data_IF_433663813978
#
_entry.id   IF_433663813978
#
_cell.length_a   1.000
_cell.length_b   1.000
_cell.length_c   1.000
_cell.angle_alpha   90.00
_cell.angle_beta   90.00
_cell.angle_gamma   90.00
#
_symmetry.space_group_name_H-M   'P 1'
#
loop_
_entity.id
_entity.type
_entity.pdbx_description
1 polymer ?
#
# COMPACT_ATOMS: atom_id res chain seq x y z
N UNK A 1 -13.66 -18.91 -10.81
CA UNK A 1 -13.15 -17.80 -10.42
C UNK A 1 -15.00 -17.50 -9.57
N UNK A 2 -15.82 -17.13 -9.82
CA UNK A 2 -17.21 -17.35 -9.61
C UNK A 2 -17.46 -17.96 -8.60
N UNK A 3 -17.09 -19.24 -8.24
CA UNK A 3 -17.35 -20.22 -7.39
C UNK A 3 -16.88 -19.72 -5.54
N UNK A 4 -16.11 -18.70 -5.70
CA UNK A 4 -15.31 -18.11 -5.18
C UNK A 4 -15.88 -16.74 -4.53
N UNK A 5 -16.41 -16.48 -5.28
CA UNK A 5 -17.56 -15.01 -4.77
C UNK A 5 -18.79 -15.58 -3.53
N UNK A 6 -18.65 -14.57 -3.17
CA UNK A 6 -19.83 -14.30 -1.73
C UNK A 6 -20.94 -13.74 -2.07
N UNK A 7 -22.33 -13.93 -1.58
CA UNK A 7 -23.26 -12.67 -1.32
C UNK A 7 -23.06 -12.03 -1.28
N UNK A 8 -22.36 -11.08 -0.38
CA UNK A 8 -21.98 -10.36 -0.26
C UNK A 8 -21.26 -9.34 -1.23
N UNK A 9 -20.38 -10.13 -2.31
CA UNK A 9 -19.71 -9.73 -3.65
C UNK A 9 -18.14 -9.93 -2.85
N UNK A 10 -17.57 -10.79 -1.83
CA UNK A 10 -16.20 -10.70 -1.67
C UNK A 10 -15.95 -11.81 -2.38
N UNK A 11 -14.63 -11.75 -3.07
CA UNK A 11 -14.15 -13.00 -4.01
C UNK A 11 -12.65 -13.18 -3.16
N UNK A 12 -12.75 -14.19 -2.78
CA UNK A 12 -11.90 -14.71 -1.93
C UNK A 12 -10.95 -16.32 -2.63
N UNK A 13 -9.93 -15.70 -3.05
CA UNK A 13 -8.86 -16.55 -3.56
C UNK A 13 -7.85 -17.11 -2.72
N UNK A 14 -7.89 -16.99 -1.58
CA UNK A 14 -6.27 -17.11 -0.84
C UNK A 14 -5.83 -18.33 -0.84
N UNK A 15 -4.90 -18.78 -1.17
CA UNK A 15 -3.93 -20.10 -1.15
C UNK A 15 -4.79 -20.51 -2.50
N UNK A 16 -5.28 -20.20 -3.44
CA UNK A 16 -5.56 -21.02 -4.80
C UNK A 16 -4.93 -20.79 -5.81
N UNK A 17 -4.72 -21.80 -6.42
CA UNK A 17 -3.86 -21.75 -7.61
C UNK A 17 -4.04 -20.92 -8.59
N UNK A 18 -4.64 -19.59 -8.07
CA UNK A 18 -4.42 -18.71 -9.64
C UNK A 18 -3.47 -17.63 -9.98
N UNK A 19 -3.30 -17.53 -11.21
CA UNK A 19 -1.97 -16.46 -11.55
C UNK A 19 -2.35 -15.13 -11.84
N UNK A 20 -4.03 -15.27 -12.48
CA UNK A 20 -4.43 -13.84 -12.95
C UNK A 20 -6.12 -13.88 -12.46
N UNK A 21 -6.20 -12.50 -12.66
CA UNK A 21 -7.53 -12.18 -12.55
C UNK A 21 -8.56 -11.33 -13.90
N UNK A 22 -9.56 -11.47 -14.27
CA UNK A 22 -10.42 -11.41 -15.22
C UNK A 22 -10.40 -9.38 -15.41
N UNK A 23 -10.09 -9.63 -16.53
CA UNK A 23 -10.30 -7.82 -16.84
C UNK A 23 -12.06 -7.23 -16.69
N UNK A 24 -11.89 -5.94 -16.23
CA UNK A 24 -13.98 -5.38 -15.68
C UNK A 24 -13.85 -6.41 -15.19
N UNK A 25 -13.55 -6.40 -13.96
CA UNK A 25 -13.85 -7.05 -12.46
C UNK A 25 -14.29 -5.72 -11.72
N UNK A 26 -15.32 -6.14 -11.12
CA UNK A 26 -16.37 -5.28 -10.07
C UNK A 26 -16.48 -5.50 -8.71
N UNK A 27 -16.35 -5.31 -7.89
CA UNK A 27 -16.40 -6.26 -6.44
C UNK A 27 -16.91 -5.51 -5.78
N UNK A 28 -18.45 -5.84 -4.89
CA UNK A 28 -19.06 -5.00 -4.29
C UNK A 28 -18.27 -5.22 -2.60
N UNK A 29 -17.68 -6.21 -2.07
CA UNK A 29 -17.38 -6.42 -1.29
C UNK A 29 -15.71 -6.66 -1.32
N UNK A 30 -14.86 -7.20 -0.35
CA UNK A 30 -13.43 -7.64 -0.11
C UNK A 30 -13.18 -8.28 -1.71
N UNK A 31 -11.26 -8.03 -2.11
CA UNK A 31 -10.96 -8.82 -2.82
C UNK A 31 -9.91 -9.58 -2.00
N UNK A 32 -9.69 -11.02 -1.27
CA UNK A 32 -8.33 -11.72 -1.12
C UNK A 32 -7.90 -12.22 -2.13
N UNK A 33 -6.96 -11.98 -2.31
CA UNK A 33 -5.56 -12.51 -3.03
C UNK A 33 -4.56 -13.02 -2.48
N UNK A 34 -4.25 -13.55 -1.38
CA UNK A 34 -2.99 -13.67 -0.58
C UNK A 34 -3.14 -15.03 -0.97
N UNK A 35 -1.40 -15.31 -0.40
CA UNK A 35 -0.82 -16.11 -0.84
C UNK A 35 -1.23 -16.98 -2.17
N UNK A 36 -1.52 -16.51 -3.21
CA UNK A 36 -1.78 -16.38 -4.56
C UNK A 36 -0.66 -16.51 -5.17
N UNK A 37 -0.51 -17.18 -6.93
CA UNK A 37 0.30 -16.89 -7.84
C UNK A 37 -0.47 -15.34 -8.71
N UNK A 38 -1.21 -14.70 -8.34
CA UNK A 38 -1.59 -13.27 -8.52
C UNK A 38 -0.82 -12.12 -8.80
N UNK A 39 0.11 -11.99 -10.18
CA UNK A 39 0.86 -11.15 -10.05
C UNK A 39 0.49 -9.53 -10.57
N UNK A 40 -0.72 -9.53 -11.19
CA UNK A 40 -0.98 -8.21 -11.69
C UNK A 40 -2.92 -7.94 -11.20
N UNK A 41 -3.14 -6.53 -10.65
CA UNK A 41 -4.39 -6.10 -10.27
C UNK A 41 -4.58 -5.47 -11.78
N UNK A 42 -5.59 -6.00 -12.43
CA UNK A 42 -6.22 -5.50 -14.03
C UNK A 42 -6.66 -4.39 -14.23
N UNK A 43 -6.81 -3.94 -15.35
CA UNK A 43 -7.22 -2.47 -15.91
C UNK A 43 -9.13 -2.90 -15.12
N UNK A 44 -9.66 -1.47 -14.80
CA UNK A 44 -10.60 -1.08 -14.36
C UNK A 44 -10.90 -1.80 -13.12
N UNK A 45 -10.13 -2.66 -12.37
CA UNK A 45 -10.51 -2.89 -10.78
C UNK A 45 -11.20 -2.18 -9.96
N UNK A 46 -12.29 -2.61 -9.92
CA UNK A 46 -13.43 -1.50 -8.88
C UNK A 46 -13.61 -2.67 -7.57
N UNK A 47 -12.95 -2.04 -6.11
CA UNK A 47 -13.29 -3.21 -5.19
C UNK A 47 -13.94 -1.92 -4.09
N UNK A 48 -15.35 -2.49 -3.78
CA UNK A 48 -15.85 -1.52 -2.96
C UNK A 48 -15.36 -1.45 -1.52
N UNK A 49 -14.77 -2.53 -1.39
CA UNK A 49 -14.58 -3.06 -0.13
C UNK A 49 -12.93 -3.28 0.26
N UNK A 50 -11.92 -3.98 0.63
CA UNK A 50 -10.40 -4.19 0.79
C UNK A 50 -9.96 -4.72 -0.31
N UNK A 51 -8.91 -4.68 -0.35
CA UNK A 51 -7.59 -5.58 -1.34
C UNK A 51 -6.55 -6.12 0.06
N UNK A 52 -7.06 -7.52 0.46
CA UNK A 52 -5.95 -8.27 1.17
C UNK A 52 -5.12 -9.17 -0.02
N UNK A 53 -3.74 -8.92 -0.15
CA UNK A 53 -2.48 -9.66 -1.04
C UNK A 53 -1.83 -10.10 -0.36
N UNK A 54 -1.55 -9.87 0.67
CA UNK A 54 -0.47 -10.40 1.39
C UNK A 54 0.01 -11.78 0.96
N UNK A 55 1.14 -11.70 1.29
CA UNK A 55 2.08 -12.80 0.33
C UNK A 55 1.99 -13.23 -0.94
N UNK A 56 1.37 -12.63 -1.73
CA UNK A 56 1.40 -12.87 -2.88
C UNK A 56 2.50 -12.79 -3.91
N UNK A 57 2.53 -12.86 -4.89
CA UNK A 57 3.08 -13.17 -6.38
C UNK A 57 3.28 -11.60 -6.76
N UNK A 58 1.68 -10.88 -6.00
CA UNK A 58 1.62 -9.55 -6.48
C UNK A 58 2.59 -8.45 -6.87
N UNK A 59 3.04 -8.08 -8.36
CA UNK A 59 3.97 -7.42 -8.27
C UNK A 59 3.72 -5.90 -8.85
N UNK A 60 2.20 -5.72 -10.00
CA UNK A 60 2.05 -4.56 -10.56
C UNK A 60 0.06 -4.49 -10.09
N UNK A 61 0.04 -3.28 -9.70
CA UNK A 61 -1.63 -2.89 -9.71
C UNK A 61 -1.83 -1.96 -10.99
N UNK A 62 -2.77 -1.64 -11.64
CA UNK A 62 -2.84 -1.25 -12.67
C UNK A 62 -3.19 0.69 -12.82
N UNK A 63 -3.18 1.28 -13.41
CA UNK A 63 -3.09 2.40 -13.20
C UNK A 63 -5.16 2.59 -13.20
N UNK A 64 -5.60 3.65 -12.33
CA UNK A 64 -6.72 3.54 -12.25
C UNK A 64 -7.30 2.65 -11.39
N UNK A 65 -6.62 1.53 -10.85
CA UNK A 65 -7.53 0.67 -9.76
C UNK A 65 -8.00 2.04 -8.58
N UNK A 66 -9.33 1.50 -7.86
CA UNK A 66 -10.47 2.02 -6.94
C UNK A 66 -10.14 0.59 -6.39
N UNK A 67 -9.88 1.30 -4.45
CA UNK A 67 -10.28 0.38 -3.36
C UNK A 67 -10.81 1.48 -2.70
N UNK A 68 -12.24 1.57 -1.92
CA UNK A 68 -12.11 2.09 -1.33
C UNK A 68 -12.17 1.92 0.06
N UNK A 69 -12.10 0.91 0.50
CA UNK A 69 -11.39 0.42 1.95
C UNK A 69 -9.85 0.64 1.76
N UNK A 70 -9.02 0.06 2.39
CA UNK A 70 -7.73 -0.51 2.91
C UNK A 70 -7.34 -1.65 2.01
N UNK A 71 -5.90 -1.41 1.67
CA UNK A 71 -4.96 -2.57 0.92
C UNK A 71 -3.91 -2.73 1.89
N UNK A 72 -4.30 -4.27 1.75
CA UNK A 72 -2.73 -5.13 2.34
C UNK A 72 -2.35 -5.92 1.48
N UNK A 73 -0.59 -5.26 1.31
CA UNK A 73 0.04 -5.52 0.20
C UNK A 73 1.62 -6.05 0.84
N UNK A 74 1.23 -6.36 2.10
CA UNK A 74 2.57 -7.00 2.76
C UNK A 74 3.31 -8.04 2.12
N UNK A 75 4.33 -8.26 1.78
CA UNK A 75 5.57 -9.58 1.07
C UNK A 75 4.79 -9.67 0.02
N UNK A 76 4.09 -8.59 -0.96
CA UNK A 76 4.15 -8.62 -2.53
C UNK A 76 5.76 -8.57 -2.96
N UNK A 77 5.67 -8.18 -4.55
CA UNK A 77 6.44 -8.32 -4.86
C UNK A 77 6.10 -6.82 -5.70
N UNK A 78 5.95 -6.20 -5.13
CA UNK A 78 5.58 -4.59 -5.68
C UNK A 78 6.58 -3.63 -5.30
N UNK A 79 7.85 -3.43 -6.25
CA UNK A 79 8.69 -2.54 -6.72
C UNK A 79 8.63 -0.63 -6.23
N UNK A 80 7.20 -0.58 -7.44
CA UNK A 80 6.57 0.92 -7.16
C UNK A 80 5.70 1.03 -7.05
N UNK A 81 4.73 2.29 -6.63
CA UNK A 81 3.64 2.55 -6.43
C UNK A 81 3.57 3.38 -8.01
N UNK A 82 2.21 2.97 -8.39
CA UNK A 82 1.74 2.99 -9.68
C UNK A 82 0.62 4.91 -9.41
N UNK A 83 1.05 5.48 -10.60
CA UNK A 83 0.00 6.73 -10.47
C UNK A 83 -1.05 6.45 -10.61
N UNK A 84 -2.32 6.80 -9.65
CA UNK A 84 -3.80 6.97 -10.34
C UNK A 84 -4.39 5.64 -9.44
N UNK A 85 -3.32 5.11 -8.82
CA UNK A 85 -4.05 3.74 -7.98
C UNK A 85 -4.69 4.96 -6.65
N UNK A 86 -5.91 4.57 -6.31
CA UNK A 86 -6.80 5.09 -4.91
C UNK A 86 -7.15 4.36 -3.84
N UNK A 87 -6.81 4.44 -2.66
CA UNK A 87 -6.85 3.22 -1.96
C UNK A 87 -7.66 4.44 -1.14
N UNK A 88 -8.70 4.14 -0.33
CA UNK A 88 -9.57 4.67 0.93
C UNK A 88 -9.20 4.91 1.97
N UNK A 89 -8.68 3.80 2.66
CA UNK A 89 -7.45 3.69 3.68
C UNK A 89 -6.47 3.40 4.20
N UNK A 90 -6.07 2.95 4.94
CA UNK A 90 -4.57 2.69 4.87
C UNK A 90 -3.91 2.01 4.12
N UNK A 91 -3.08 2.14 4.09
CA UNK A 91 -1.94 0.77 3.02
C UNK A 91 -0.69 0.20 3.84
N UNK A 92 -0.69 -0.88 3.23
CA UNK A 92 0.62 -1.80 4.12
C UNK A 92 1.20 -2.49 3.03
N UNK A 93 2.69 -1.77 3.06
CA UNK A 93 3.47 -2.18 2.07
C UNK A 93 4.73 -2.81 2.88
N UNK A 94 4.36 -3.20 3.92
CA UNK A 94 5.65 -3.85 4.77
C UNK A 94 6.11 -5.02 3.70
N UNK A 95 7.57 -5.22 4.30
CA UNK A 95 8.27 -6.60 3.74
C UNK A 95 8.34 -6.77 2.16
N UNK A 96 7.88 -5.29 0.89
CA UNK A 96 7.93 -5.33 0.19
C UNK A 96 9.02 -5.12 -0.37
N UNK A 97 9.51 -4.98 -1.79
CA UNK A 97 10.83 -4.75 -2.33
C UNK A 97 10.42 -3.08 -2.55
N UNK A 98 9.38 -2.11 -2.91
CA UNK A 98 9.34 -1.19 -2.69
C UNK A 98 10.09 0.16 -2.73
N UNK A 99 10.39 0.57 -3.65
CA UNK A 99 11.78 1.62 -3.70
C UNK A 99 11.29 2.94 -4.39
N UNK A 100 10.19 3.08 -4.72
CA UNK A 100 9.77 4.49 -5.33
C UNK A 100 8.18 4.80 -4.74
N UNK A 101 7.90 6.18 -4.71
CA UNK A 101 6.63 6.21 -4.80
C UNK A 101 6.26 7.72 -5.27
N UNK A 102 4.98 7.71 -5.35
CA UNK A 102 4.92 9.01 -6.35
C UNK A 102 4.83 10.40 -5.85
N UNK A 103 5.41 11.82 -6.33
CA UNK A 103 5.42 13.09 -5.81
C UNK A 103 4.38 13.41 -5.31
N UNK A 104 3.61 14.16 -4.21
CA UNK A 104 2.55 14.63 -3.69
C UNK A 104 1.59 13.27 -3.43
N UNK A 105 2.02 12.05 -2.70
CA UNK A 105 1.09 11.22 -3.02
C UNK A 105 0.04 11.32 -1.83
N UNK A 106 -1.04 10.88 -1.37
CA UNK A 106 -2.01 11.36 -0.48
C UNK A 106 -2.28 9.80 -0.03
N UNK A 107 -2.09 9.30 1.07
CA UNK A 107 -2.85 8.56 1.63
C UNK A 107 -3.55 8.33 2.94
N UNK A 108 -5.01 7.94 2.54
CA UNK A 108 -5.91 8.37 3.36
C UNK A 108 -6.20 7.71 5.02
N UNK A 109 -4.67 6.88 4.66
CA UNK A 109 -4.76 6.43 6.57
C UNK A 109 -3.78 6.36 7.14
N UNK A 110 -3.38 4.92 7.23
CA UNK A 110 -2.07 4.94 8.11
C UNK A 110 -1.06 3.85 6.87
N UNK A 111 0.03 4.61 6.72
CA UNK A 111 1.02 4.03 5.34
C UNK A 111 2.18 3.42 6.38
N UNK A 112 2.31 1.85 5.97
CA UNK A 112 3.32 1.05 6.60
C UNK A 112 4.03 0.49 5.39
N UNK A 113 5.72 1.43 5.72
CA UNK A 113 6.68 1.33 4.81
C UNK A 113 7.53 -0.15 5.95
N UNK A 114 6.94 -0.67 6.77
CA UNK A 114 7.78 -1.94 7.94
C UNK A 114 8.76 -2.84 6.52
N UNK A 115 10.16 -2.30 6.89
CA UNK A 115 10.93 -3.78 6.61
C UNK A 115 11.24 -3.15 4.92
N UNK A 116 10.77 -2.07 4.67
CA UNK A 116 10.97 -2.40 3.03
C UNK A 116 12.30 -1.90 2.41
N UNK A 117 12.15 -1.69 1.12
CA UNK A 117 14.07 -1.08 0.51
C UNK A 117 13.80 0.17 0.09
N UNK A 118 12.27 0.86 0.98
CA UNK A 118 12.48 2.29 0.28
C UNK A 118 13.46 2.98 1.15
N UNK A 119 14.51 3.94 0.17
CA UNK A 119 15.52 4.76 0.93
C UNK A 119 15.42 6.29 0.92
N UNK A 120 14.37 6.85 0.74
CA UNK A 120 13.84 8.04 0.63
C UNK A 120 12.36 8.35 0.39
N UNK A 121 11.33 8.80 0.98
CA UNK A 121 10.39 9.21 0.51
C UNK A 121 10.14 10.21 -0.26
N UNK A 122 9.01 10.45 -0.79
CA UNK A 122 8.73 11.45 -2.08
C UNK A 122 8.47 12.95 -1.53
N UNK A 123 8.52 14.04 -2.30
CA UNK A 123 8.73 15.24 -1.88
C UNK A 123 6.76 15.90 -1.94
N UNK A 124 6.15 16.11 -0.82
CA UNK A 124 5.20 16.68 -0.51
C UNK A 124 3.95 15.37 0.09
N UNK A 125 4.75 14.21 0.57
CA UNK A 125 4.10 12.95 0.69
C UNK A 125 3.11 13.47 2.10
N UNK A 126 1.56 13.03 2.04
CA UNK A 126 0.90 13.15 2.97
C UNK A 126 0.00 11.95 3.73
N UNK A 127 0.15 11.73 4.57
CA UNK A 127 0.06 10.69 5.29
C UNK A 127 -1.24 11.13 6.67
N UNK A 128 -2.28 10.41 6.31
CA UNK A 128 -3.52 10.95 7.14
C UNK A 128 -3.82 10.70 8.43
N UNK A 129 -2.96 9.15 8.36
CA UNK A 129 -2.66 8.63 9.76
C UNK A 129 -1.35 8.49 10.43
N UNK A 130 -0.59 7.61 10.67
CA UNK A 130 0.30 7.35 11.30
C UNK A 130 1.20 6.35 9.97
N UNK A 131 2.42 6.63 10.35
CA UNK A 131 3.69 6.71 9.23
C UNK A 131 4.37 5.79 10.09
N UNK A 132 4.59 4.20 9.58
CA UNK A 132 5.32 3.13 10.17
C UNK A 132 6.49 2.75 8.94
N UNK A 133 7.57 3.14 9.35
CA UNK A 133 9.02 2.93 8.96
C UNK A 133 10.30 2.18 9.70
N UNK A 134 9.93 1.59 10.48
CA UNK A 134 10.70 0.71 11.38
C UNK A 134 11.28 -0.90 10.13
N UNK A 135 12.71 -0.66 10.61
CA UNK A 135 13.63 -1.45 9.82
C UNK A 135 13.71 -1.62 8.24
N UNK A 136 12.87 -0.09 7.58
CA UNK A 136 13.15 0.09 6.18
C UNK A 136 14.54 0.90 5.93
N UNK A 137 14.82 0.44 4.44
CA UNK A 137 16.18 1.60 4.46
C UNK A 137 16.19 3.01 4.43
N UNK A 138 15.18 3.79 4.97
CA UNK A 138 14.61 5.04 5.02
C UNK A 138 15.78 5.89 5.65
N UNK A 139 16.68 6.33 5.12
CA UNK A 139 17.88 6.95 5.78
C UNK A 139 17.75 9.27 6.20
N UNK A 140 16.95 9.09 4.84
CA UNK A 140 16.25 10.63 4.83
C UNK A 140 14.82 10.76 4.43
N UNK A 141 14.28 11.48 4.99
CA UNK A 141 13.03 12.68 5.02
C UNK A 141 13.04 13.43 3.51
N UNK A 142 12.35 13.55 2.85
CA UNK A 142 12.36 14.53 1.59
C UNK A 142 12.25 16.39 2.45
N UNK A 143 12.61 17.32 1.52
CA UNK A 143 12.18 18.72 2.28
C UNK A 143 11.06 19.17 3.14
N UNK A 144 9.78 18.41 2.03
CA UNK A 144 8.37 18.39 2.52
C UNK A 144 7.42 17.73 2.51
N UNK A 145 6.91 17.35 4.20
CA UNK A 145 6.33 16.22 4.04
C UNK A 145 4.86 16.87 4.78
N UNK A 146 3.53 16.07 5.16
CA UNK A 146 2.85 15.95 6.49
C UNK A 146 2.29 14.39 6.37
N UNK A 147 2.18 14.38 8.29
CA UNK A 147 1.98 13.16 8.76
C UNK A 147 0.80 13.67 9.99
N UNK A 148 -0.16 13.24 9.53
CA UNK A 148 -1.36 13.65 10.40
C UNK A 148 -1.22 13.20 11.73
N UNK A 149 -0.96 11.85 11.85
CA UNK A 149 -0.77 10.92 13.27
C UNK A 149 0.65 11.04 13.67
N UNK A 150 1.12 9.88 13.90
CA UNK A 150 2.85 9.83 14.24
C UNK A 150 3.76 9.24 13.37
N UNK A 151 4.69 9.53 13.58
CA UNK A 151 5.95 8.99 13.12
C UNK A 151 6.67 7.95 13.61
N UNK A 152 6.24 6.37 13.48
CA UNK A 152 7.44 4.98 13.84
C UNK A 152 8.45 5.13 13.59
N UNK A 153 9.84 5.45 14.28
CA UNK A 153 11.02 5.38 13.53
C UNK A 153 10.81 3.24 13.64
N UNK A 154 11.07 2.63 14.50
CA UNK A 154 10.98 1.43 14.60
C UNK A 154 12.52 0.85 14.45
N UNK A 155 13.84 1.52 15.04
CA UNK A 155 15.14 1.24 15.28
C UNK A 155 15.66 2.47 14.20
N UNK A 156 14.87 2.76 12.86
CA UNK A 156 15.49 3.22 11.51
C UNK A 156 16.48 4.65 12.22
N UNK A 157 17.19 4.81 11.10
CA UNK A 157 18.24 6.28 11.47
C UNK A 157 18.35 6.93 10.16
N UNK A 158 17.86 8.36 10.69
CA UNK A 158 17.62 9.33 10.07
C UNK A 158 18.43 10.35 10.39
N UNK A 159 19.07 10.53 8.97
CA UNK A 159 20.19 11.51 9.18
C UNK A 159 19.76 12.53 8.67
N UNK A 160 18.53 12.88 7.89
CA UNK A 160 18.19 14.00 7.39
C UNK A 160 16.73 14.19 7.53
N UNK A 161 16.32 15.45 8.21
CA UNK A 161 14.90 15.70 8.63
C UNK A 161 14.05 16.48 7.53
N UNK A 162 12.91 16.84 7.20
CA UNK A 162 12.23 17.67 6.42
C UNK A 162 12.70 18.94 6.91
N UNK A 163 12.48 20.20 6.38
CA UNK A 163 12.63 21.71 6.23
C UNK A 163 11.38 21.79 6.85
N UNK A 164 10.38 21.30 6.31
CA UNK A 164 8.57 21.92 6.57
C UNK A 164 8.13 20.43 6.55
N UNK A 165 7.66 20.20 7.90
CA UNK A 165 7.44 19.14 8.53
C UNK A 165 5.86 19.30 8.91
N UNK A 166 4.92 19.11 8.66
CA UNK A 166 3.42 18.97 9.33
C UNK A 166 3.35 18.23 10.19
N UNK A 167 3.17 17.77 11.32
CA UNK A 167 3.10 16.75 12.01
C UNK A 167 1.74 16.97 13.34
N UNK A 168 0.75 16.16 13.28
CA UNK A 168 -0.25 16.09 14.01
C UNK A 168 0.13 15.35 15.27
N UNK A 169 0.84 14.32 15.41
CA UNK A 169 1.05 13.49 16.56
C UNK A 169 2.88 13.37 16.68
N UNK A 170 3.39 12.76 17.57
CA UNK A 170 4.67 12.83 18.01
C UNK A 170 5.58 11.82 16.46
N UNK A 171 7.07 11.83 17.07
CA UNK A 171 8.10 11.10 16.20
C UNK A 171 7.95 10.08 17.56
N UNK A 172 7.80 8.80 17.37
CA UNK A 172 8.46 7.81 18.24
C UNK A 172 9.51 6.47 18.07
N UNK A 173 10.88 6.26 18.46
CA UNK A 173 11.66 5.67 18.26
C UNK A 173 11.31 4.22 18.19
#
# INVERSE_FOLDING_TARGET
>A
MLNFLDNYGNLNLTQKAFSQLPSGLTLQGNLNISRTNIQRIPEGLSIDGHLIASHSALSRLAPGTVIKGFADLSYTQIATWPMGVNVGGYINLSHTPIESLPNRWVVKGDLSLVGSRIETLPEGLHVMGNLYIGGSRLTTFPNTMTVDGNIYLGGNRITTWPTALTLGGAVAP
#
